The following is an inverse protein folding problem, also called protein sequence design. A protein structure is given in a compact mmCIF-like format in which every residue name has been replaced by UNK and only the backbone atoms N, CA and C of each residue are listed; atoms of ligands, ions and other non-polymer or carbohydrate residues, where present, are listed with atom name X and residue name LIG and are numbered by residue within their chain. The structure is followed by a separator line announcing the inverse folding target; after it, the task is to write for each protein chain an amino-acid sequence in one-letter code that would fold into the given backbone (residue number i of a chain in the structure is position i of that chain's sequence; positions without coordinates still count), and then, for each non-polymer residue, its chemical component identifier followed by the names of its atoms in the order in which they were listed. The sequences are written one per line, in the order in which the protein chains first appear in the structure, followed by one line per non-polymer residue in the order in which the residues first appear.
data_IF_030343336114
#
_entry.id   IF_030343336114
#
_cell.length_a   1.000
_cell.length_b   1.000
_cell.length_c   1.000
_cell.angle_alpha   90.00
_cell.angle_beta   90.00
_cell.angle_gamma   90.00
#
_symmetry.space_group_name_H-M   'P 1'
#
loop_
_entity.id
_entity.type
_entity.pdbx_description
1 polymer ?
#
# COMPACT_ATOMS: atom_id res chain seq x y z
N UNK A 1 -6.12 -3.52 12.50
CA UNK A 1 -5.47 -2.65 12.90
C UNK A 1 -3.77 -3.21 11.72
N UNK A 2 -3.36 -1.77 10.74
CA UNK A 2 -2.64 -1.70 9.77
C UNK A 2 -1.35 -1.36 10.58
N UNK A 3 -0.62 -1.97 10.22
CA UNK A 3 1.08 -2.23 10.85
C UNK A 3 1.72 -2.36 9.37
N UNK A 4 3.10 -0.73 9.61
CA UNK A 4 3.98 -1.10 8.39
C UNK A 4 4.77 -0.73 8.54
N UNK A 5 6.02 -2.26 8.52
CA UNK A 5 7.45 -2.30 8.68
C UNK A 5 8.10 -1.52 7.20
N UNK A 6 9.02 -1.30 7.48
CA UNK A 6 9.53 -0.55 6.16
C UNK A 6 11.24 -1.36 6.03
N UNK A 7 10.95 -1.81 5.17
CA UNK A 7 12.66 -2.18 5.17
C UNK A 7 13.31 -1.61 3.77
N UNK A 8 14.59 -1.52 4.10
CA UNK A 8 15.39 -0.88 2.77
C UNK A 8 16.39 -2.29 2.79
N UNK A 9 16.18 -2.64 1.18
CA UNK A 9 16.61 -3.77 0.76
C UNK A 9 17.27 -3.33 -0.60
N UNK A 10 18.67 -3.90 -1.34
CA UNK A 10 19.28 -3.71 -2.18
C UNK A 10 18.72 -3.27 -3.40
N UNK A 11 17.77 -3.71 -3.63
CA UNK A 11 16.58 -3.56 -4.89
C UNK A 11 15.80 -1.81 -4.47
N UNK A 12 16.00 -1.19 -3.47
CA UNK A 12 15.07 0.46 -3.21
C UNK A 12 14.25 -0.18 -1.86
N UNK A 13 13.54 0.99 -1.06
CA UNK A 13 12.44 1.01 -0.22
C UNK A 13 11.23 0.08 -0.42
N UNK A 14 11.42 -1.35 0.27
CA UNK A 14 10.48 -1.95 0.26
C UNK A 14 9.05 -1.65 1.90
N UNK A 15 8.11 -1.52 1.40
CA UNK A 15 7.13 -1.92 2.39
C UNK A 15 6.24 -3.37 2.95
N UNK A 16 6.49 -3.20 4.05
CA UNK A 16 5.72 -4.81 4.22
C UNK A 16 4.44 -4.38 5.00
N UNK A 17 3.35 -4.34 4.39
CA UNK A 17 2.19 -4.16 4.82
C UNK A 17 1.62 -5.20 6.17
N UNK A 18 1.39 -5.31 7.09
CA UNK A 18 1.11 -5.99 8.17
C UNK A 18 -0.40 -5.51 7.83
N UNK A 19 -1.81 -6.49 7.98
CA UNK A 19 -2.63 -5.57 8.43
C UNK A 19 -3.64 -6.77 8.86
N UNK A 20 -4.67 -6.99 10.10
CA UNK A 20 -5.64 -7.84 10.14
C UNK A 20 -6.47 -7.34 9.50
N UNK A 21 -7.19 -8.27 8.23
CA UNK A 21 -8.58 -7.74 8.20
C UNK A 21 -9.83 -8.20 9.11
N UNK A 22 -10.37 -7.20 9.71
CA UNK A 22 -11.53 -6.54 10.08
C UNK A 22 -12.98 -7.49 9.37
N UNK A 23 -12.71 -8.24 8.48
CA UNK A 23 -14.14 -8.92 7.89
C UNK A 23 -15.01 -9.05 8.90
N UNK A 24 -16.16 -9.32 8.63
CA UNK A 24 -17.25 -9.97 9.45
C UNK A 24 -17.03 -11.45 10.15
N UNK A 25 -16.14 -11.90 8.85
CA UNK A 25 -15.64 -13.31 8.75
C UNK A 25 -14.21 -13.28 8.94
N UNK A 26 -13.28 -12.30 10.14
CA UNK A 26 -12.15 -11.31 10.36
C UNK A 26 -11.07 -12.63 10.33
N UNK A 27 -9.92 -13.24 9.79
CA UNK A 27 -8.68 -14.06 10.28
C UNK A 27 -8.27 -13.36 11.59
N UNK A 28 -8.41 -14.51 12.70
CA UNK A 28 -7.45 -14.43 13.64
C UNK A 28 -5.97 -14.40 13.42
N UNK A 29 -5.50 -14.85 12.23
CA UNK A 29 -4.28 -14.91 11.65
C UNK A 29 -3.63 -13.56 10.97
N UNK A 30 -2.64 -13.12 11.40
CA UNK A 30 -2.06 -11.76 11.27
C UNK A 30 -1.67 -12.29 9.70
N UNK A 31 -1.89 -11.20 8.47
CA UNK A 31 -1.13 -11.51 7.03
C UNK A 31 -0.28 -10.44 7.16
N UNK A 32 0.71 -10.64 5.83
CA UNK A 32 1.45 -9.53 5.46
C UNK A 32 1.76 -9.56 3.75
N UNK A 33 2.11 -8.76 3.21
CA UNK A 33 2.56 -8.26 2.11
C UNK A 33 3.43 -7.40 1.57
N UNK A 34 4.52 -7.99 0.76
CA UNK A 34 5.46 -7.17 0.29
C UNK A 34 4.73 -6.22 -0.89
N UNK A 35 5.11 -4.88 -0.88
CA UNK A 35 4.63 -3.69 -1.38
C UNK A 35 5.76 -2.93 -2.04
N UNK A 36 5.99 -2.39 -3.23
CA UNK A 36 7.11 -1.31 -3.33
C UNK A 36 6.34 0.21 -3.45
N UNK A 37 7.24 0.77 -2.29
CA UNK A 37 7.21 2.44 -2.37
C UNK A 37 6.92 3.17 -4.02
N UNK A 38 6.29 3.71 -4.31
CA UNK A 38 6.32 4.42 -5.70
C UNK A 38 5.92 6.20 -5.21
N UNK A 39 7.13 6.73 -6.11
CA UNK A 39 6.64 8.32 -6.58
C UNK A 39 5.15 8.82 -6.54
N UNK A 40 5.00 9.71 -5.37
CA UNK A 40 3.87 10.34 -5.59
C UNK A 40 3.31 11.02 -6.72
N UNK A 41 3.97 11.37 -7.60
CA UNK A 41 3.58 11.37 -9.08
C UNK A 41 2.92 10.29 -9.78
N UNK A 42 3.61 9.33 -9.39
CA UNK A 42 2.90 7.89 -10.08
C UNK A 42 1.79 7.92 -9.67
N UNK A 43 1.14 7.75 -8.36
CA UNK A 43 0.19 7.84 -7.92
C UNK A 43 -0.93 9.00 -8.24
N UNK A 44 -0.15 10.01 -7.99
CA UNK A 44 -1.09 11.02 -8.47
C UNK A 44 -1.74 10.86 -9.93
N UNK A 45 -0.76 10.85 -11.31
CA UNK A 45 -1.42 10.15 -12.19
C UNK A 45 -2.06 8.97 -12.52
N UNK A 46 -2.30 8.25 -11.53
CA UNK A 46 -3.41 6.80 -11.87
C UNK A 46 -4.19 7.01 -10.73
N UNK A 47 -4.36 8.20 -9.85
CA UNK A 47 -5.98 7.93 -8.99
C UNK A 47 -6.58 9.48 -9.27
N UNK A 48 -5.81 10.22 -9.56
CA UNK A 48 -6.40 11.87 -9.78
C UNK A 48 -7.18 12.00 -10.97
N UNK A 49 -7.49 10.78 -12.65
CA UNK A 49 -7.70 11.05 -13.48
C UNK A 49 -9.46 10.14 -13.11
N UNK A 50 -8.98 9.13 -12.08
CA UNK A 50 -10.38 8.57 -12.42
C UNK A 50 -11.24 8.75 -10.79
N UNK A 51 -10.33 9.11 -9.55
CA UNK A 51 -11.24 8.92 -8.51
C UNK A 51 -11.23 10.24 -7.99
N UNK A 52 -10.54 11.37 -8.56
CA UNK A 52 -10.34 12.45 -8.26
C UNK A 52 -9.83 12.65 -6.98
N UNK A 53 -8.81 11.81 -6.65
CA UNK A 53 -8.08 12.11 -5.47
C UNK A 53 -6.68 12.75 -5.21
N UNK A 54 -6.46 13.31 -4.48
CA UNK A 54 -5.53 14.39 -4.35
C UNK A 54 -4.25 14.23 -3.96
N UNK A 55 -3.45 13.44 -4.40
CA UNK A 55 -1.95 12.89 -3.72
C UNK A 55 -1.05 13.99 -3.67
N UNK A 56 -1.01 14.39 -2.15
CA UNK A 56 -0.19 15.73 -1.62
C UNK A 56 1.34 15.31 -1.03
N UNK A 57 2.19 16.65 -0.93
CA UNK A 57 3.91 15.53 -0.39
C UNK A 57 3.94 14.92 0.50
N UNK A 58 3.12 14.74 1.68
CA UNK A 58 3.24 14.43 2.87
C UNK A 58 2.42 12.91 2.69
N UNK A 59 1.94 12.63 1.32
CA UNK A 59 1.61 11.15 1.53
C UNK A 59 2.41 10.22 1.23
N UNK A 60 2.40 8.63 1.36
CA UNK A 60 3.03 7.94 0.62
C UNK A 60 2.72 6.58 0.29
N UNK A 61 2.77 6.82 -0.92
CA UNK A 61 2.01 5.43 -1.66
C UNK A 61 3.49 4.23 -1.84
N UNK A 62 2.17 3.08 -2.00
CA UNK A 62 3.07 2.01 -2.02
C UNK A 62 1.95 0.68 -2.52
N UNK A 63 2.09 0.00 -3.77
CA UNK A 63 1.43 -0.95 -4.70
C UNK A 63 2.10 -1.69 -5.41
N UNK A 64 1.67 -2.37 -6.17
CA UNK A 64 1.81 -2.73 -7.76
C UNK A 64 1.34 -2.25 -8.80
N UNK A 65 1.75 -1.55 -9.46
CA UNK A 65 0.92 -1.26 -10.88
C UNK A 65 -0.03 -2.18 -11.38
N UNK A 66 -0.03 -3.08 -11.70
CA UNK A 66 -0.65 -4.22 -12.68
C UNK A 66 -1.58 -4.64 -11.33
N UNK A 67 -1.65 -3.99 -10.36
CA UNK A 67 -2.86 -4.39 -9.12
C UNK A 67 -2.70 -5.70 -8.63
N UNK A 68 -3.77 -6.54 -7.90
CA UNK A 68 -3.79 -7.38 -7.12
C UNK A 68 -3.21 -7.51 -5.62
N UNK A 69 -2.55 -6.66 -5.80
CA UNK A 69 -1.66 -6.88 -4.10
C UNK A 69 -2.19 -5.70 -3.41
N UNK A 70 -2.80 -5.37 -2.08
CA UNK A 70 -2.99 -4.31 -1.76
C UNK A 70 -3.84 -4.33 -0.01
N UNK A 71 -4.62 -3.28 0.65
CA UNK A 71 -5.14 -3.74 1.77
C UNK A 71 -6.45 -2.99 1.45
N UNK A 72 -7.52 -3.76 1.94
CA UNK A 72 -8.49 -3.31 1.80
C UNK A 72 -9.45 -3.75 2.91
N UNK A 73 -10.44 -2.82 3.18
CA UNK A 73 -11.25 -2.74 4.95
C UNK A 73 -12.27 -3.83 4.92
#
# INVERSE_FOLDING_TARGET
MTFVHSSLENTGFKQKLFYMPVDKRGSNVLREVEIQVMDNHVCHSAYYPTYKIPIKGWHLCAGVLEGGKGTCQ
#
